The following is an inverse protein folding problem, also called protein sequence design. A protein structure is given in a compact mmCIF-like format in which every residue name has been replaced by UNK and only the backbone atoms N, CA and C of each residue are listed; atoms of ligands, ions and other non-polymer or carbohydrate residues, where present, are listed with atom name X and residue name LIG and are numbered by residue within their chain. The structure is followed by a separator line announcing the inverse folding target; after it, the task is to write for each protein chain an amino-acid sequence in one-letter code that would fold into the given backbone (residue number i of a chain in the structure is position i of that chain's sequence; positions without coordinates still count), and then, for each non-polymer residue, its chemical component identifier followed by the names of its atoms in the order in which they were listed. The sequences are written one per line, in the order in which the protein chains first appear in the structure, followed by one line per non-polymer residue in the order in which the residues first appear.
data_IF_955407622931
#
_entry.id   IF_955407622931
#
_cell.length_a   1.000
_cell.length_b   1.000
_cell.length_c   1.000
_cell.angle_alpha   90.00
_cell.angle_beta   90.00
_cell.angle_gamma   90.00
#
_symmetry.space_group_name_H-M   'P 1'
#
loop_
_entity.id
_entity.type
_entity.pdbx_description
1 polymer ?
#
# COMPACT_ATOMS: atom_id res chain seq x y z
N UNK A 1 -32.87 5.38 24.61
CA UNK A 1 -32.39 4.44 23.69
C UNK A 1 -32.62 6.36 22.98
N UNK A 2 -31.76 6.67 21.60
CA UNK A 2 -31.84 7.91 21.59
C UNK A 2 -32.58 7.58 19.68
N UNK A 3 -33.56 8.16 20.23
CA UNK A 3 -33.97 8.29 18.89
C UNK A 3 -34.11 9.45 18.10
N UNK A 4 -32.73 9.63 17.31
CA UNK A 4 -31.96 10.67 16.40
C UNK A 4 -33.02 10.77 15.28
N UNK A 5 -32.53 11.30 14.29
CA UNK A 5 -32.99 12.13 13.10
C UNK A 5 -32.42 10.78 11.92
N UNK A 6 -31.53 10.13 12.79
CA UNK A 6 -30.48 9.08 11.66
C UNK A 6 -30.61 7.87 12.23
N UNK A 7 -32.09 7.37 12.48
CA UNK A 7 -32.34 5.73 12.37
C UNK A 7 -32.16 5.12 11.62
N UNK A 8 -31.14 4.44 11.13
CA UNK A 8 -30.98 3.21 10.21
C UNK A 8 -32.26 2.71 9.61
N UNK A 9 -33.21 2.19 10.34
CA UNK A 9 -34.55 1.26 10.22
C UNK A 9 -35.53 2.63 9.37
N UNK A 10 -35.25 4.00 9.71
CA UNK A 10 -36.70 4.62 9.53
C UNK A 10 -35.98 5.60 8.25
N UNK A 11 -35.28 5.95 8.52
CA UNK A 11 -34.42 7.36 7.60
C UNK A 11 -33.67 7.25 6.78
N UNK A 12 -32.70 6.20 6.80
CA UNK A 12 -31.65 5.63 6.14
C UNK A 12 -32.23 4.35 4.97
N UNK A 13 -32.43 5.05 3.72
CA UNK A 13 -32.96 3.73 2.72
C UNK A 13 -31.91 3.25 1.51
N UNK A 14 -30.80 4.22 1.71
CA UNK A 14 -29.71 3.16 0.86
C UNK A 14 -28.81 2.82 1.95
N UNK A 15 -28.12 1.83 1.58
CA UNK A 15 -26.77 0.85 2.19
C UNK A 15 -25.64 2.02 2.88
N UNK A 16 -25.21 1.68 3.70
CA UNK A 16 -24.06 2.78 4.07
C UNK A 16 -22.88 2.04 3.49
N UNK A 17 -22.15 2.36 2.39
CA UNK A 17 -21.35 1.89 1.85
C UNK A 17 -19.96 2.47 2.15
N UNK A 18 -18.53 2.30 2.52
CA UNK A 18 -17.38 3.24 1.99
C UNK A 18 -17.52 4.23 0.66
N UNK A 19 -16.78 5.55 0.50
CA UNK A 19 -16.75 5.80 -0.56
C UNK A 19 -15.69 4.94 -1.63
N UNK A 20 -15.72 4.78 -2.74
CA UNK A 20 -14.67 3.83 -3.25
C UNK A 20 -13.86 4.26 -3.41
N UNK A 21 -12.48 2.87 -3.60
CA UNK A 21 -10.95 3.35 -3.41
C UNK A 21 -10.83 3.96 -4.96
N UNK A 22 -9.59 5.03 -4.72
CA UNK A 22 -9.22 5.25 -6.05
C UNK A 22 -8.58 4.98 -6.89
N UNK A 23 -9.03 3.68 -7.80
CA UNK A 23 -8.19 2.77 -8.82
C UNK A 23 -8.19 3.27 -10.30
N UNK A 24 -7.24 2.71 -10.74
CA UNK A 24 -6.54 3.04 -12.19
C UNK A 24 -6.33 1.78 -12.81
N UNK A 25 -7.14 1.28 -13.83
CA UNK A 25 -6.46 -0.03 -14.65
C UNK A 25 -5.33 0.79 -15.76
N UNK A 26 -4.05 0.31 -15.44
CA UNK A 26 -3.11 0.86 -16.48
C UNK A 26 -2.81 -0.21 -17.66
N UNK A 27 -2.61 -1.47 -17.44
CA UNK A 27 -2.05 -2.67 -18.19
C UNK A 27 -3.23 -3.92 -17.69
N UNK A 28 -2.89 -5.38 -18.15
CA UNK A 28 -3.88 -6.34 -17.73
C UNK A 28 -3.39 -7.56 -17.28
N UNK A 29 -2.08 -7.15 -16.12
CA UNK A 29 -1.30 -7.50 -15.31
C UNK A 29 -2.11 -7.79 -14.46
N UNK A 30 -2.49 -9.14 -13.52
CA UNK A 30 -3.61 -9.34 -12.31
C UNK A 30 -2.84 -8.59 -10.86
N UNK A 31 -1.95 -7.43 -11.17
CA UNK A 31 -2.05 -7.12 -9.63
C UNK A 31 -2.29 -5.84 -9.81
N UNK A 32 -2.90 -5.13 -8.29
CA UNK A 32 -2.73 -4.19 -7.75
C UNK A 32 -1.68 -3.23 -7.11
N UNK A 33 -1.01 -2.13 -7.27
CA UNK A 33 -0.32 -1.80 -6.19
C UNK A 33 -1.11 -0.52 -5.75
N UNK A 34 -1.55 0.09 -4.67
CA UNK A 34 -1.93 0.42 -3.55
C UNK A 34 -0.58 1.80 -3.21
N UNK A 35 -1.24 3.57 -3.08
CA UNK A 35 -0.14 4.28 -2.91
C UNK A 35 -0.48 4.82 -1.73
N UNK A 36 -0.50 5.38 -0.62
CA UNK A 36 -0.71 6.32 0.35
C UNK A 36 -0.90 7.43 0.34
N UNK A 37 0.63 8.27 -0.98
CA UNK A 37 0.32 9.61 -0.91
C UNK A 37 0.32 9.80 -2.68
N UNK A 38 -0.35 10.80 -2.38
CA UNK A 38 -0.80 11.52 -4.10
C UNK A 38 0.71 11.80 -4.84
N UNK A 39 1.57 12.44 -4.27
CA UNK A 39 2.85 12.82 -4.85
C UNK A 39 3.48 11.22 -5.47
N UNK A 40 3.58 10.41 -4.71
CA UNK A 40 4.26 9.32 -5.30
C UNK A 40 2.99 8.40 -5.81
N UNK A 41 1.60 8.41 -5.95
CA UNK A 41 0.90 7.67 -6.64
C UNK A 41 1.62 8.83 -8.43
N UNK A 42 1.34 9.65 -8.26
CA UNK A 42 1.59 10.62 -9.56
C UNK A 42 2.74 10.14 -10.38
N UNK A 43 3.83 10.34 -9.35
CA UNK A 43 5.61 9.74 -10.20
C UNK A 43 5.29 8.29 -10.68
N UNK A 44 4.51 7.18 -9.66
CA UNK A 44 4.24 6.13 -9.92
C UNK A 44 3.53 6.03 -11.34
N UNK A 45 2.66 6.82 -11.74
CA UNK A 45 1.45 6.42 -12.44
C UNK A 45 2.23 6.88 -13.46
N UNK A 46 3.16 7.45 -13.58
CA UNK A 46 4.03 8.36 -14.59
C UNK A 46 4.96 7.26 -15.48
N UNK A 47 5.99 7.05 -14.65
CA UNK A 47 6.70 5.69 -14.90
C UNK A 47 6.16 4.23 -15.69
N UNK A 48 4.48 4.02 -14.84
CA UNK A 48 3.69 2.81 -15.63
C UNK A 48 2.91 3.30 -16.50
N UNK A 49 2.85 4.08 -16.76
CA UNK A 49 2.23 4.58 -18.12
C UNK A 49 3.46 4.72 -19.28
N UNK A 50 4.46 4.74 -19.00
CA UNK A 50 5.37 4.92 -19.51
C UNK A 50 6.34 3.31 -20.28
N UNK A 51 5.48 2.32 -19.08
CA UNK A 51 6.46 1.08 -19.29
C UNK A 51 6.50 0.05 -20.62
N UNK A 52 7.59 0.29 -20.91
CA UNK A 52 7.45 -0.47 -22.07
C UNK A 52 6.72 -2.09 -22.86
N UNK A 53 6.81 -2.73 -21.83
CA UNK A 53 6.30 -4.17 -21.63
C UNK A 53 4.69 -3.56 -21.03
N UNK A 54 3.62 -3.15 -21.45
CA UNK A 54 2.33 -2.98 -21.17
C UNK A 54 1.83 -4.11 -20.33
N UNK A 55 1.93 -5.59 -21.04
CA UNK A 55 1.62 -6.45 -20.37
C UNK A 55 1.93 -7.01 -18.86
N UNK A 56 3.19 -6.33 -18.23
CA UNK A 56 3.23 -6.27 -17.05
C UNK A 56 3.03 -5.55 -16.01
N UNK A 57 2.46 -4.15 -16.61
CA UNK A 57 1.55 -3.37 -15.85
C UNK A 57 -0.08 -4.19 -15.48
N UNK A 58 -0.44 -3.70 -13.99
CA UNK A 58 -1.67 -3.75 -13.71
C UNK A 58 -2.01 -2.75 -13.00
N UNK A 59 -2.63 -2.22 -12.03
CA UNK A 59 -3.45 -1.46 -11.90
C UNK A 59 -2.72 -0.76 -10.64
N UNK A 60 -3.06 0.64 -10.31
CA UNK A 60 -2.24 1.80 -9.24
C UNK A 60 -3.93 2.23 -8.46
N UNK A 61 -3.62 2.00 -7.33
CA UNK A 61 -4.66 2.83 -6.49
C UNK A 61 -3.96 3.70 -5.62
N UNK A 62 -4.70 4.84 -5.09
CA UNK A 62 -4.49 5.47 -4.11
C UNK A 62 -5.69 5.69 -2.80
N UNK A 63 -5.17 5.62 -1.42
CA UNK A 63 -6.27 6.05 -0.19
C UNK A 63 -5.27 6.73 0.80
N UNK A 64 -5.82 7.51 1.23
CA UNK A 64 -4.69 7.68 2.62
C UNK A 64 -5.53 7.77 3.99
N UNK A 65 -4.80 6.75 5.17
CA UNK A 65 -5.64 6.85 6.50
C UNK A 65 -6.62 6.26 6.30
N UNK A 66 -7.58 6.27 7.40
CA UNK A 66 -8.93 5.71 7.35
C UNK A 66 -9.35 5.68 6.31
N UNK A 67 -9.71 6.17 5.18
CA UNK A 67 -10.20 6.30 3.84
C UNK A 67 -9.91 4.98 3.41
N UNK A 68 -8.57 5.30 3.11
CA UNK A 68 -7.72 3.61 2.74
C UNK A 68 -8.25 2.36 3.13
N UNK A 69 -8.63 2.24 4.77
CA UNK A 69 -8.30 1.31 5.28
C UNK A 69 -10.26 1.12 5.26
N UNK A 70 -11.15 1.80 4.78
CA UNK A 70 -12.72 1.55 4.49
C UNK A 70 -12.74 1.19 3.19
N UNK A 71 -12.10 1.80 2.30
CA UNK A 71 -12.39 1.79 0.77
C UNK A 71 -11.87 0.44 -0.11
N UNK A 72 -10.57 -0.33 0.87
CA UNK A 72 -10.38 -1.28 0.78
C UNK A 72 -11.82 -2.53 -0.02
N UNK A 73 -12.68 -2.65 0.58
CA UNK A 73 -13.63 -3.22 0.59
C UNK A 73 -14.29 -3.14 -0.87
N UNK A 74 -14.26 -1.84 -1.40
CA UNK A 74 -14.86 -1.78 -2.42
C UNK A 74 -14.66 -2.26 -3.71
N UNK A 75 -12.87 -2.73 -3.48
CA UNK A 75 -12.11 -3.57 -4.78
C UNK A 75 -12.93 -4.69 -5.36
N UNK A 76 -13.64 -5.40 -4.66
CA UNK A 76 -13.83 -6.86 -5.02
C UNK A 76 -14.90 -6.40 -6.21
N UNK A 77 -15.88 -5.93 -5.80
CA UNK A 77 -17.07 -5.11 -6.69
C UNK A 77 -16.37 -4.58 -8.01
N UNK A 78 -15.47 -3.52 -8.12
CA UNK A 78 -14.80 -3.44 -9.43
C UNK A 78 -14.02 -4.51 -10.05
N UNK A 79 -13.31 -5.57 -9.70
CA UNK A 79 -12.46 -6.21 -10.01
C UNK A 79 -13.32 -7.23 -11.01
N UNK A 80 -14.41 -7.21 -10.35
CA UNK A 80 -15.91 -8.79 -10.92
C UNK A 80 -16.37 -8.01 -12.02
N UNK A 81 -17.02 -6.16 -11.72
CA UNK A 81 -17.39 -5.84 -12.97
C UNK A 81 -16.17 -5.32 -14.11
N UNK A 82 -15.37 -5.31 -14.10
CA UNK A 82 -14.30 -5.43 -14.83
C UNK A 82 -14.00 -6.42 -15.70
N UNK A 83 -14.19 -7.38 -14.75
CA UNK A 83 -13.48 -8.93 -15.38
C UNK A 83 -12.14 -9.14 -15.57
N UNK A 84 -11.67 -8.78 -14.52
CA UNK A 84 -10.12 -8.72 -14.23
C UNK A 84 -9.62 -9.04 -13.09
N UNK A 85 -9.51 -9.96 -12.82
CA UNK A 85 -9.28 -10.86 -11.07
C UNK A 85 -7.85 -10.19 -10.67
N UNK A 86 -7.74 -9.50 -9.59
CA UNK A 86 -6.38 -9.30 -8.38
C UNK A 86 -5.72 -10.92 -8.33
N UNK A 87 -4.56 -10.92 -8.38
CA UNK A 87 -3.84 -12.10 -8.16
C UNK A 87 -3.06 -11.68 -6.88
N UNK A 88 -2.33 -10.30 -6.90
CA UNK A 88 -1.01 -10.11 -6.25
C UNK A 88 -1.56 -8.17 -5.67
N UNK A 89 -1.77 -7.92 -4.38
CA UNK A 89 -2.04 -7.16 -3.76
C UNK A 89 -1.03 -6.42 -2.83
N UNK A 90 -0.65 -4.86 -3.88
CA UNK A 90 0.32 -4.79 -2.89
C UNK A 90 0.46 -3.38 -2.11
N UNK A 91 1.24 -2.99 -0.89
CA UNK A 91 0.78 -1.48 -0.27
C UNK A 91 2.03 -1.08 -0.18
N UNK A 92 2.06 0.26 -0.56
CA UNK A 92 3.07 0.87 -0.20
C UNK A 92 2.64 2.70 0.71
N UNK A 93 3.16 2.33 1.84
CA UNK A 93 3.11 3.71 2.74
C UNK A 93 3.96 4.66 2.85
N UNK A 94 3.98 5.46 3.78
CA UNK A 94 5.02 6.24 4.33
C UNK A 94 5.69 5.12 5.49
N UNK A 95 7.37 5.27 5.59
CA UNK A 95 8.16 4.20 6.72
C UNK A 95 7.92 5.72 7.92
N UNK A 96 6.96 6.28 8.38
CA UNK A 96 6.70 6.46 9.53
C UNK A 96 5.84 5.35 10.31
N UNK A 97 5.55 5.82 11.58
CA UNK A 97 4.50 5.23 12.12
C UNK A 97 3.18 5.07 12.01
N UNK A 98 2.60 6.36 11.55
CA UNK A 98 1.36 6.30 10.69
C UNK A 98 1.03 5.05 9.68
N UNK A 99 1.75 5.51 8.94
CA UNK A 99 1.84 4.54 7.96
C UNK A 99 2.07 3.24 8.17
N UNK A 100 2.53 2.56 9.15
CA UNK A 100 2.77 1.29 8.79
C UNK A 100 1.90 0.81 9.96
N UNK A 101 0.89 1.74 11.00
CA UNK A 101 -0.21 1.28 11.78
C UNK A 101 -1.25 1.09 10.47
N UNK A 102 -1.44 2.33 9.48
CA UNK A 102 -2.47 2.42 8.83
C UNK A 102 -2.26 1.01 7.21
N UNK A 103 -0.96 0.74 7.06
CA UNK A 103 -0.45 -0.91 6.21
C UNK A 103 -1.54 -2.06 7.42
N UNK A 104 -1.22 -1.94 8.71
CA UNK A 104 -1.58 -3.20 9.31
C UNK A 104 -2.86 -3.49 9.39
N UNK A 105 -3.31 -2.25 9.50
CA UNK A 105 -5.04 -1.90 9.36
C UNK A 105 -5.58 -2.53 8.40
N UNK A 106 -5.00 -1.75 7.38
CA UNK A 106 -5.23 -2.13 5.72
C UNK A 106 -5.38 -3.79 5.49
N UNK A 107 -3.95 -4.42 6.38
CA UNK A 107 -4.13 -6.04 5.81
C UNK A 107 -4.92 -6.39 6.35
N UNK A 108 -5.37 -6.51 8.19
CA UNK A 108 -6.55 -7.14 8.80
C UNK A 108 -7.93 -6.67 7.69
N UNK A 109 -8.25 -5.75 7.19
CA UNK A 109 -9.31 -5.45 6.80
C UNK A 109 -9.38 -5.98 4.91
N UNK A 110 -8.35 -6.07 4.57
CA UNK A 110 -8.32 -6.79 3.20
C UNK A 110 -9.06 -8.66 3.38
N UNK A 111 -7.95 -9.18 4.10
CA UNK A 111 -8.17 -10.24 5.17
C UNK A 111 -9.86 -10.63 5.26
N UNK A 112 -10.40 -9.49 5.58
CA UNK A 112 -11.83 -9.50 6.67
C UNK A 112 -12.71 -9.10 5.24
N UNK A 113 -12.11 -8.78 4.31
CA UNK A 113 -12.66 -8.36 2.86
C UNK A 113 -13.01 -9.64 1.95
N UNK A 114 -12.05 -10.90 2.24
CA UNK A 114 -11.58 -11.94 1.17
C UNK A 114 -10.93 -11.55 0.11
N UNK A 115 -10.06 -10.35 0.22
CA UNK A 115 -9.25 -9.90 -1.40
C UNK A 115 -7.74 -11.15 -0.56
N UNK A 116 -7.31 -10.67 -1.85
CA UNK A 116 -5.70 -10.90 -2.13
C UNK A 116 -5.17 -11.08 -1.07
N UNK A 117 -3.73 -11.48 -0.05
CA UNK A 117 -3.25 -11.15 0.87
C UNK A 117 -2.89 -9.87 0.80
N UNK A 118 -2.58 -9.12 1.29
CA UNK A 118 -1.79 -7.22 1.12
C UNK A 118 -0.40 -7.35 1.53
N UNK A 119 0.12 -7.45 0.61
CA UNK A 119 1.76 -7.33 0.23
C UNK A 119 2.40 -6.18 0.41
N UNK A 120 3.73 -6.43 1.18
CA UNK A 120 4.53 -5.00 1.17
C UNK A 120 5.02 -4.57 -0.31
N UNK A 121 5.47 -3.65 -1.27
CA UNK A 121 5.74 -3.47 -2.12
C UNK A 121 7.38 -3.05 -1.61
N UNK A 122 7.98 -4.62 -1.04
CA UNK A 122 8.79 -4.20 -0.72
C UNK A 122 10.26 -3.64 -1.34
N UNK A 123 10.06 -4.18 -2.97
CA UNK A 123 11.10 -3.11 -3.98
C UNK A 123 11.24 -2.11 -3.59
N UNK A 124 10.08 -1.50 -3.15
CA UNK A 124 9.76 0.00 -3.82
C UNK A 124 10.29 0.74 -1.67
N UNK A 125 9.98 0.16 -0.53
CA UNK A 125 10.87 0.19 0.67
C UNK A 125 12.39 0.13 0.39
N UNK A 126 12.81 -1.12 -0.16
CA UNK A 126 14.61 -1.16 -0.41
C UNK A 126 15.04 -0.05 -1.59
N UNK A 127 14.23 0.20 -2.36
CA UNK A 127 14.45 1.68 -2.85
C UNK A 127 14.67 3.09 -1.95
N UNK A 128 13.87 3.19 -1.01
CA UNK A 128 13.47 4.19 -0.37
C UNK A 128 14.50 4.70 0.60
N UNK A 129 14.82 3.12 1.32
CA UNK A 129 15.54 3.51 2.65
C UNK A 129 17.23 3.67 2.85
N UNK A 130 17.59 3.88 1.63
CA UNK A 130 18.97 4.69 1.24
C UNK A 130 18.55 5.98 1.30
N UNK A 131 17.66 6.60 1.69
CA UNK A 131 17.56 8.15 0.78
C UNK A 131 17.23 9.41 2.06
N UNK A 132 17.79 10.18 1.78
CA UNK A 132 17.27 11.25 3.20
C UNK A 132 16.26 11.18 3.77
N UNK A 133 16.71 10.99 5.40
CA UNK A 133 15.35 10.91 6.13
C UNK A 133 14.87 12.01 6.56
N UNK A 134 14.03 12.18 7.36
CA UNK A 134 13.48 13.55 8.29
C UNK A 134 13.57 13.34 9.67
N UNK A 135 13.94 14.15 10.66
CA UNK A 135 14.41 13.89 11.64
C UNK A 135 12.58 14.02 12.94
N UNK A 136 12.35 12.96 13.74
CA UNK A 136 11.33 13.15 14.62
C UNK A 136 10.94 13.09 15.64
N UNK A 137 10.26 13.33 16.82
CA UNK A 137 10.33 12.85 18.08
C UNK A 137 10.29 11.14 18.06
N UNK A 138 10.98 10.51 18.93
CA UNK A 138 10.76 8.87 18.97
C UNK A 138 9.99 8.77 19.73
N UNK A 139 9.27 7.82 19.53
CA UNK A 139 7.64 7.30 19.69
C UNK A 139 8.20 5.45 20.37
N UNK A 140 7.07 5.22 21.43
CA UNK A 140 7.78 3.90 21.83
C UNK A 140 7.91 2.71 20.91
N UNK A 141 9.23 2.08 21.65
CA UNK A 141 9.66 1.15 20.70
C UNK A 141 8.71 -0.15 20.56
N UNK A 142 7.81 -0.43 21.87
CA UNK A 142 6.82 -1.71 21.28
C UNK A 142 6.07 -1.61 20.03
N UNK A 143 4.87 0.08 19.84
CA UNK A 143 4.77 0.26 18.91
C UNK A 143 5.37 0.55 18.06
N UNK A 144 6.40 0.67 17.79
CA UNK A 144 7.12 0.65 16.14
C UNK A 144 7.43 -0.90 15.88
N UNK A 145 8.03 -1.76 16.66
CA UNK A 145 8.09 -3.23 16.47
C UNK A 145 6.91 -3.80 15.98
N UNK A 146 5.90 -3.21 16.68
CA UNK A 146 4.21 -3.65 16.03
C UNK A 146 4.15 -3.25 14.99
N UNK A 147 4.38 -1.90 14.78
CA UNK A 147 3.57 -1.29 13.49
C UNK A 147 4.90 -1.95 12.81
N UNK A 148 6.36 -2.30 12.09
CA UNK A 148 7.10 -2.81 11.29
C UNK A 148 6.77 -4.12 11.29
N UNK A 149 5.83 -5.29 11.97
CA UNK A 149 5.51 -6.44 11.97
C UNK A 149 4.76 -6.98 10.47
N UNK A 150 4.60 -6.28 9.65
CA UNK A 150 3.75 -6.47 8.56
C UNK A 150 4.78 -6.70 7.65
N UNK A 151 6.23 -6.28 7.34
CA UNK A 151 7.30 -6.13 6.98
C UNK A 151 7.67 -7.84 6.99
N UNK A 152 8.50 -8.07 6.12
CA UNK A 152 9.29 -9.24 6.44
C UNK A 152 10.88 -8.81 6.35
N UNK A 153 11.92 -9.68 6.93
CA UNK A 153 13.31 -9.32 7.27
C UNK A 153 14.06 -9.29 5.88
N UNK A 154 15.25 -8.61 5.94
CA UNK A 154 15.76 -7.54 6.62
C UNK A 154 14.94 -6.26 7.17
N UNK A 155 13.72 -6.08 6.23
CA UNK A 155 13.49 -4.86 5.83
C UNK A 155 12.29 -4.43 6.99
N UNK A 156 12.06 -5.39 7.76
CA UNK A 156 11.57 -4.76 9.13
C UNK A 156 11.90 -4.29 9.99
N UNK A 157 13.28 -5.40 10.64
CA UNK A 157 14.80 -4.83 11.27
C UNK A 157 15.29 -3.50 11.16
N UNK A 158 15.63 -2.55 9.50
CA UNK A 158 16.07 -1.57 9.22
C UNK A 158 14.83 -0.85 9.72
N UNK A 159 13.68 -0.94 9.41
CA UNK A 159 12.06 -0.09 9.81
C UNK A 159 12.54 0.71 11.06
N UNK A 160 12.77 -0.80 12.07
CA UNK A 160 12.58 -0.34 13.64
C UNK A 160 13.61 0.66 13.85
N UNK A 161 15.24 0.26 13.39
CA UNK A 161 16.27 0.87 13.20
C UNK A 161 16.00 2.83 12.92
N UNK A 162 15.49 2.46 12.17
CA UNK A 162 15.14 3.99 11.40
C UNK A 162 13.82 4.75 12.51
N UNK A 163 13.07 4.16 12.85
CA UNK A 163 12.25 4.81 13.45
C UNK A 163 12.33 4.88 15.38
N UNK A 164 13.42 4.04 15.38
CA UNK A 164 14.05 3.94 16.94
C UNK A 164 15.07 4.95 16.82
N UNK A 165 15.56 5.16 15.93
CA UNK A 165 16.36 6.59 15.84
C UNK A 165 15.84 7.92 15.79
N UNK A 166 14.84 8.11 15.67
CA UNK A 166 13.50 9.54 15.66
C UNK A 166 13.71 9.79 14.21
N UNK A 167 13.92 8.91 13.27
CA UNK A 167 14.00 9.32 11.54
C UNK A 167 12.66 8.54 10.87
N UNK A 168 12.32 9.21 10.15
CA UNK A 168 11.25 8.74 9.28
C UNK A 168 11.46 9.13 7.74
N UNK A 169 10.94 8.27 7.14
CA UNK A 169 11.02 8.75 5.31
C UNK A 169 9.51 8.61 4.68
N UNK A 170 9.39 9.43 3.98
CA UNK A 170 7.93 9.74 3.29
C UNK A 170 8.78 9.07 1.48
N UNK A 171 7.04 8.68 1.00
CA UNK A 171 7.09 8.23 -0.22
C UNK A 171 8.08 9.03 -0.87
N UNK A 172 7.71 10.66 -1.00
CA UNK A 172 7.56 11.14 -1.80
C UNK A 172 9.30 11.52 -1.85
N UNK A 173 9.84 10.74 -0.84
CA UNK A 173 11.89 10.90 -0.86
C UNK A 173 11.92 10.04 -2.07
N UNK A 174 11.35 9.21 -2.51
CA UNK A 174 11.59 8.16 -3.76
C UNK A 174 10.84 9.07 -5.12
N UNK A 175 11.32 10.11 -5.95
CA UNK A 175 11.24 10.75 -6.56
C UNK A 175 11.04 10.17 -8.29
N UNK A 176 10.27 10.67 -9.13
CA UNK A 176 10.47 9.92 -10.39
C UNK A 176 11.75 9.89 -11.10
N UNK A 177 12.53 10.02 -10.77
CA UNK A 177 13.82 10.23 -11.57
C UNK A 177 14.61 8.43 -10.98
N UNK A 178 14.27 8.72 -9.33
CA UNK A 178 14.65 7.25 -8.71
C UNK A 178 14.28 6.19 -8.88
N UNK A 179 12.50 6.77 -9.42
CA UNK A 179 12.18 5.27 -9.34
C UNK A 179 11.83 4.75 -10.81
N UNK A 180 12.69 5.78 -11.77
CA UNK A 180 13.00 5.16 -12.93
C UNK A 180 14.23 3.91 -13.21
N UNK A 181 15.44 4.43 -11.97
CA UNK A 181 16.51 4.05 -12.33
C UNK A 181 16.38 2.72 -11.00
N UNK A 182 15.41 2.99 -10.01
CA UNK A 182 15.10 1.92 -9.47
C UNK A 182 14.41 0.35 -10.53
N UNK A 183 13.18 0.69 -11.16
CA UNK A 183 12.39 -0.11 -11.80
C UNK A 183 13.11 0.07 -13.38
N UNK A 184 13.25 -0.97 -13.70
CA UNK A 184 14.63 -1.33 -15.06
C UNK A 184 13.31 -1.92 -15.87
N UNK A 185 13.54 -1.62 -17.08
CA UNK A 185 12.36 -2.21 -18.24
C UNK A 185 12.52 -3.41 -18.51
N UNK A 186 14.19 -3.71 -18.80
CA UNK A 186 14.50 -4.83 -19.04
C UNK A 186 14.60 -6.22 -18.16
N UNK A 187 13.86 -5.73 -16.80
CA UNK A 187 13.39 -6.96 -15.83
C UNK A 187 11.95 -6.64 -15.37
N UNK A 188 11.27 -8.27 -15.03
CA UNK A 188 10.30 -8.06 -14.81
C UNK A 188 9.58 -7.18 -14.23
N UNK A 189 8.77 -6.60 -14.27
CA UNK A 189 8.12 -5.99 -13.50
C UNK A 189 7.78 -6.14 -12.04
N UNK A 190 6.34 -7.03 -11.61
CA UNK A 190 6.23 -7.37 -10.50
C UNK A 190 7.47 -7.64 -9.49
N UNK A 191 8.52 -8.94 -9.79
CA UNK A 191 9.14 -8.95 -9.12
C UNK A 191 10.18 -7.73 -8.39
N UNK A 192 9.85 -6.76 -9.14
CA UNK A 192 10.88 -5.17 -8.66
C UNK A 192 9.78 -4.77 -7.64
N UNK A 193 8.93 -4.92 -7.80
CA UNK A 193 7.62 -4.21 -7.10
C UNK A 193 7.38 -5.00 -5.38
N UNK A 194 7.58 -6.39 -5.68
CA UNK A 194 7.59 -7.55 -4.68
C UNK A 194 9.28 -7.09 -3.62
N UNK A 195 10.21 -6.93 -4.50
CA UNK A 195 11.70 -6.89 -3.63
C UNK A 195 11.85 -8.94 -4.40
N UNK A 196 12.80 -8.67 -2.81
CA UNK A 196 13.39 -9.90 -2.90
C UNK A 196 12.08 -11.03 -2.64
N UNK A 197 12.25 -11.89 -3.26
CA UNK A 197 11.03 -13.01 -3.45
C UNK A 197 11.87 -13.99 -1.99
N UNK A 198 12.85 -13.97 -1.92
CA UNK A 198 13.01 -14.71 -0.20
C UNK A 198 12.21 -14.24 0.94
N UNK A 199 11.97 -13.27 1.52
CA UNK A 199 10.75 -12.44 2.16
C UNK A 199 9.85 -12.84 1.99
N UNK A 200 9.01 -13.63 0.98
CA UNK A 200 7.54 -13.44 1.05
C UNK A 200 6.64 -14.11 2.17
N UNK A 201 7.23 -14.69 3.32
CA UNK A 201 6.81 -15.09 4.59
C UNK A 201 7.16 -15.09 5.77
N UNK A 202 7.01 -13.64 6.45
CA UNK A 202 7.05 -13.27 7.87
C UNK A 202 6.38 -14.19 8.81
N UNK A 203 6.71 -14.48 10.03
CA UNK A 203 6.16 -15.16 10.66
C UNK A 203 4.19 -15.16 11.08
N UNK A 204 3.11 -15.39 9.97
CA UNK A 204 1.95 -16.04 10.54
C UNK A 204 1.91 -17.24 10.17
N UNK A 205 2.26 -17.70 10.91
CA UNK A 205 1.56 -19.22 10.89
C UNK A 205 1.19 -19.27 12.59
#
# INVERSE_FOLDING_TARGET
MATGLLSITDHLRAFPSPAPLAMYELGPAPWMLIVENSAAFTSLRRVLRAWPRREEVGWLAYGGGDHLVASLTTCLETFEEREHPIEELLLYTDLDLDGLECARQAVERAREAGLPPLVPAAGLYEGLLPLPTRTVPVTDAGRIRTAASWLADPLATRVVDLLSGGEVLRQEALPQPQLRQLLRPGQSLLPQLLGNPLARYGPHL
#
